data_IF_774432937614
#
_entry.id   IF_774432937614
#
_cell.length_a   1.000
_cell.length_b   1.000
_cell.length_c   1.000
_cell.angle_alpha   90.00
_cell.angle_beta   90.00
_cell.angle_gamma   90.00
#
_symmetry.space_group_name_H-M   'P 1'
#
loop_
_entity.id
_entity.type
_entity.pdbx_description
1 polymer ?
#
# COMPACT_ATOMS: atom_id res chain seq x y z
N UNK A 1 -32.90 -13.06 -9.09
CA UNK A 1 -32.85 -13.57 -10.23
C UNK A 1 -32.16 -13.00 -11.64
N UNK A 2 -31.10 -11.82 -11.31
CA UNK A 2 -30.39 -11.30 -11.98
C UNK A 2 -29.35 -12.24 -12.25
N UNK A 3 -28.52 -12.85 -11.26
CA UNK A 3 -27.74 -13.39 -11.35
C UNK A 3 -27.61 -15.13 -12.05
N UNK A 4 -29.13 -15.29 -12.46
CA UNK A 4 -29.24 -16.73 -13.71
C UNK A 4 -28.63 -15.87 -15.09
N UNK A 5 -28.68 -14.68 -15.69
CA UNK A 5 -28.58 -14.06 -16.87
C UNK A 5 -26.89 -13.93 -16.26
N UNK A 6 -26.59 -13.75 -15.05
CA UNK A 6 -24.81 -13.69 -15.61
C UNK A 6 -24.22 -15.26 -15.44
N UNK A 7 -24.90 -16.10 -15.38
CA UNK A 7 -24.26 -17.66 -15.55
C UNK A 7 -23.77 -17.47 -17.22
N UNK A 8 -24.62 -16.59 -18.26
CA UNK A 8 -24.34 -17.26 -19.56
C UNK A 8 -23.08 -16.22 -19.81
N UNK A 9 -22.29 -15.52 -19.20
CA UNK A 9 -21.46 -14.57 -19.24
C UNK A 9 -20.55 -15.04 -18.48
N UNK A 10 -20.05 -16.21 -17.67
CA UNK A 10 -18.85 -16.54 -16.54
C UNK A 10 -17.45 -15.92 -17.21
N UNK A 11 -17.36 -16.40 -18.44
CA UNK A 11 -15.68 -15.50 -18.87
C UNK A 11 -15.49 -14.36 -18.80
N UNK A 12 -16.75 -13.06 -19.14
CA UNK A 12 -17.07 -12.03 -18.36
C UNK A 12 -16.44 -11.41 -16.93
N UNK A 13 -17.84 -12.68 -16.37
CA UNK A 13 -17.55 -11.73 -14.86
C UNK A 13 -15.93 -12.26 -14.48
N UNK A 14 -15.58 -13.68 -14.99
CA UNK A 14 -13.94 -13.91 -14.29
C UNK A 14 -13.13 -12.58 -14.65
N UNK A 15 -12.69 -12.41 -15.86
CA UNK A 15 -11.80 -11.48 -16.25
C UNK A 15 -12.36 -10.22 -15.32
N UNK A 16 -13.78 -9.65 -15.24
CA UNK A 16 -14.03 -8.38 -14.18
C UNK A 16 -13.44 -8.75 -13.45
N UNK A 17 -13.35 -9.91 -12.34
CA UNK A 17 -12.83 -9.98 -11.23
C UNK A 17 -11.50 -9.83 -11.11
N UNK A 18 -11.12 -10.48 -11.75
CA UNK A 18 -9.20 -10.39 -12.19
C UNK A 18 -8.94 -9.15 -12.32
N UNK A 19 -9.30 -8.20 -13.54
CA UNK A 19 -9.32 -6.56 -13.54
C UNK A 19 -9.49 -6.19 -12.15
N UNK A 20 -10.30 -6.45 -11.58
CA UNK A 20 -10.63 -6.11 -9.97
C UNK A 20 -9.67 -5.75 -9.09
N UNK A 21 -9.24 -6.88 -9.16
CA UNK A 21 -8.05 -7.07 -7.80
C UNK A 21 -6.86 -6.73 -8.61
N UNK A 22 -6.57 -6.52 -9.74
CA UNK A 22 -6.11 -6.24 -10.63
C UNK A 22 -5.51 -4.75 -9.56
N UNK A 23 -7.03 -3.67 -10.00
CA UNK A 23 -7.22 -2.48 -9.94
C UNK A 23 -7.29 -2.14 -8.07
N UNK A 24 -7.69 -3.08 -7.06
CA UNK A 24 -7.49 -2.85 -6.45
C UNK A 24 -6.32 -3.05 -5.35
N UNK A 25 -5.21 -3.77 -5.62
CA UNK A 25 -4.02 -4.58 -5.83
C UNK A 25 -2.92 -2.88 -6.17
N UNK A 26 -3.03 -2.37 -6.98
CA UNK A 26 -2.38 -0.84 -7.47
C UNK A 26 -3.11 -0.22 -6.48
N UNK A 27 -4.38 0.03 -5.95
CA UNK A 27 -4.92 1.05 -5.33
C UNK A 27 -4.69 1.05 -4.11
N UNK A 28 -4.88 0.04 -3.63
CA UNK A 28 -3.80 -0.40 -1.93
C UNK A 28 -2.25 -0.19 -1.67
N UNK A 29 -1.77 -0.13 -2.59
CA UNK A 29 -0.38 0.16 -2.83
C UNK A 29 -0.26 1.45 -2.67
N UNK A 30 -0.85 2.46 -3.35
CA UNK A 30 -0.55 3.55 -3.56
C UNK A 30 -0.32 4.56 -2.18
N UNK A 31 -0.59 4.38 -1.24
CA UNK A 31 -0.72 5.05 0.06
C UNK A 31 1.18 4.68 0.65
N UNK A 32 1.22 3.46 0.60
CA UNK A 32 2.59 2.43 0.53
C UNK A 32 3.69 3.70 0.36
N UNK A 33 3.65 3.70 -1.42
CA UNK A 33 4.39 4.47 -2.03
C UNK A 33 4.91 5.84 -1.59
N UNK A 34 3.64 6.73 -1.39
CA UNK A 34 2.87 7.92 -0.85
C UNK A 34 3.85 8.12 0.80
N UNK A 35 3.71 6.75 1.57
CA UNK A 35 4.85 7.26 2.72
C UNK A 35 6.13 6.95 2.62
N UNK A 36 6.63 6.10 1.20
CA UNK A 36 8.06 6.35 1.17
C UNK A 36 9.02 7.16 0.63
N UNK A 37 8.02 8.31 -0.01
CA UNK A 37 8.41 8.97 -0.73
C UNK A 37 8.88 10.02 0.76
N UNK A 38 7.89 10.47 1.76
CA UNK A 38 8.03 11.28 2.55
C UNK A 38 9.10 11.03 3.42
N UNK A 39 8.97 9.87 4.06
CA UNK A 39 10.29 9.29 5.14
C UNK A 39 10.80 9.20 4.80
N UNK A 40 11.16 8.42 3.26
CA UNK A 40 12.72 7.92 2.67
C UNK A 40 13.38 9.04 2.26
N UNK A 41 12.14 9.23 1.30
CA UNK A 41 12.63 10.56 0.25
C UNK A 41 13.17 11.79 0.65
N UNK A 42 12.22 12.12 1.43
CA UNK A 42 11.93 14.11 2.39
C UNK A 42 12.75 13.89 3.30
N UNK A 43 12.15 13.02 4.36
CA UNK A 43 12.85 12.92 5.62
C UNK A 43 14.23 12.42 6.10
N UNK A 44 14.38 10.80 4.98
CA UNK A 44 15.56 10.25 5.27
C UNK A 44 16.85 11.12 4.11
N UNK A 45 16.46 11.87 2.99
CA UNK A 45 17.39 11.95 2.53
C UNK A 45 17.49 11.23 0.76
N UNK A 46 16.54 10.37 0.98
CA UNK A 46 16.61 9.17 -0.32
C UNK A 46 17.42 7.61 0.44
N UNK A 47 18.02 8.08 1.79
CA UNK A 47 18.77 6.96 1.84
C UNK A 47 17.55 5.90 2.53
N UNK A 48 17.78 4.87 2.11
CA UNK A 48 16.90 3.57 1.90
C UNK A 48 17.14 2.43 3.13
N UNK A 49 18.51 2.57 3.53
CA UNK A 49 18.76 1.70 4.40
C UNK A 49 20.25 1.98 5.32
N UNK A 50 19.89 1.94 6.22
CA UNK A 50 20.98 2.23 7.45
C UNK A 50 22.57 1.53 7.29
N UNK A 51 22.37 0.38 6.46
CA UNK A 51 24.21 0.47 5.76
C UNK A 51 24.41 1.79 4.77
N UNK A 52 25.51 2.02 4.75
CA UNK A 52 26.48 2.97 4.19
C UNK A 52 26.59 2.72 2.93
N UNK A 53 26.97 3.78 2.01
CA UNK A 53 27.19 3.74 0.64
C UNK A 53 28.29 3.85 0.85
N UNK A 54 28.93 4.83 1.98
CA UNK A 54 30.49 5.40 2.17
C UNK A 54 30.51 5.93 3.63
N UNK A 55 31.66 5.34 3.83
CA UNK A 55 32.15 5.73 4.99
C UNK A 55 33.40 6.67 5.23
N UNK A 56 33.33 7.97 5.84
CA UNK A 56 35.65 8.19 6.04
C UNK A 56 36.05 7.04 6.82
N UNK A 57 36.96 7.15 6.39
CA UNK A 57 38.23 6.29 7.16
C UNK A 57 38.18 6.19 8.64
N UNK A 58 37.69 7.54 9.54
CA UNK A 58 37.29 7.60 10.88
C UNK A 58 36.21 7.19 11.31
N UNK A 59 34.91 6.73 10.54
CA UNK A 59 33.96 6.70 10.91
C UNK A 59 33.90 5.49 11.03
N UNK A 60 34.62 4.85 9.72
CA UNK A 60 34.80 2.82 9.91
C UNK A 60 35.10 2.85 10.88
N UNK A 61 36.11 3.32 10.74
CA UNK A 61 37.51 2.52 12.31
C UNK A 61 37.02 2.92 13.23
N UNK A 62 36.16 4.07 13.61
CA UNK A 62 35.28 4.53 14.70
C UNK A 62 34.16 3.25 15.12
N UNK A 63 33.20 2.79 14.12
CA UNK A 63 31.96 1.96 13.87
C UNK A 63 32.85 0.28 13.94
N UNK A 64 33.73 0.08 13.88
CA UNK A 64 34.18 -1.24 13.75
C UNK A 64 34.63 -1.64 15.46
N UNK A 65 34.57 -0.48 15.99
CA UNK A 65 34.77 -0.93 17.72
C UNK A 65 33.64 -1.33 18.36
N UNK A 66 32.65 -1.12 17.31
CA UNK A 66 31.20 -1.57 17.98
C UNK A 66 30.50 -3.13 17.27
N UNK A 67 31.00 -3.75 16.12
CA UNK A 67 31.23 -4.47 15.66
C UNK A 67 31.56 -6.00 16.13
N UNK A 68 30.62 -7.26 16.03
CA UNK A 68 31.65 -8.17 16.67
C UNK A 68 32.52 -8.49 15.50
N UNK A 69 33.06 -9.52 15.68
CA UNK A 69 34.23 -10.28 14.95
C UNK A 69 34.17 -10.86 13.81
N UNK A 70 32.69 -11.56 13.69
CA UNK A 70 32.46 -11.96 12.44
C UNK A 70 31.29 -11.23 11.70
N UNK A 71 30.72 -9.68 11.97
CA UNK A 71 30.32 -8.80 11.60
C UNK A 71 31.41 -7.83 11.00
N UNK A 72 32.25 -7.48 11.33
CA UNK A 72 33.25 -7.13 11.38
C UNK A 72 34.11 -7.34 10.38
N UNK A 73 34.51 -8.67 9.93
CA UNK A 73 34.95 -9.42 8.51
C UNK A 73 33.51 -9.36 7.42
N UNK A 74 32.26 -9.23 8.00
CA UNK A 74 30.94 -9.26 6.83
C UNK A 74 31.54 -7.99 5.87
N UNK A 75 31.34 -6.91 7.26
CA UNK A 75 31.69 -5.59 6.64
C UNK A 75 33.15 -5.69 5.98
N UNK A 76 34.15 -5.89 6.43
CA UNK A 76 35.34 -5.96 5.53
C UNK A 76 35.84 -6.23 4.16
N UNK A 77 34.49 -7.95 4.23
CA UNK A 77 34.47 -8.29 2.32
C UNK A 77 33.40 -7.44 1.24
N UNK A 78 32.55 -6.67 2.32
CA UNK A 78 31.62 -5.65 1.65
C UNK A 78 32.22 -4.10 0.97
N UNK A 79 32.97 -3.63 1.65
CA UNK A 79 33.62 -2.26 1.91
C UNK A 79 34.73 -2.40 0.74
N UNK A 80 35.09 -1.59 0.45
CA UNK A 80 36.56 -1.23 -0.30
C UNK A 80 36.78 0.19 -0.11
N UNK A 81 38.49 0.35 0.72
CA UNK A 81 38.53 1.76 0.94
C UNK A 81 39.45 2.22 -0.37
N UNK A 82 39.12 3.52 -0.78
CA UNK A 82 39.34 4.23 -1.79
C UNK A 82 39.68 5.60 -1.39
N UNK A 83 41.15 5.95 -1.13
CA UNK A 83 41.70 7.85 -1.02
C UNK A 83 41.11 8.23 0.69
N UNK A 84 40.77 7.05 1.03
CA UNK A 84 40.79 7.56 2.68
C UNK A 84 38.53 7.56 2.73
N UNK A 85 38.20 6.62 2.42
CA UNK A 85 36.74 6.68 1.89
C UNK A 85 36.45 5.22 1.45
N UNK A 86 35.52 4.46 2.49
CA UNK A 86 35.36 3.05 2.33
C UNK A 86 33.65 3.29 1.54
N UNK A 87 33.77 2.70 0.63
CA UNK A 87 32.91 2.41 -0.40
C UNK A 87 32.45 0.67 -0.80
N UNK A 88 31.23 1.09 -0.58
CA UNK A 88 30.15 -0.54 -0.89
C UNK A 88 30.84 -1.00 -2.08
N UNK A 89 30.41 -2.33 -2.43
CA UNK A 89 31.08 -2.49 -3.58
C UNK A 89 29.94 -3.59 -4.29
N UNK A 90 29.00 -3.88 -3.88
CA UNK A 90 27.84 -4.19 -4.07
C UNK A 90 26.22 -3.70 -3.18
N UNK A 91 25.60 -2.67 -3.81
CA UNK A 91 24.44 -1.93 -3.16
C UNK A 91 23.17 -2.88 -2.77
N UNK A 92 23.18 -4.00 -3.87
CA UNK A 92 22.41 -5.47 -3.19
C UNK A 92 22.84 -5.68 -2.15
N UNK A 93 23.81 -5.80 -1.67
CA UNK A 93 23.84 -6.17 -0.05
C UNK A 93 23.46 -5.04 1.14
N UNK A 94 23.05 -3.77 1.07
CA UNK A 94 22.83 -3.05 1.79
C UNK A 94 21.62 -3.49 2.65
N UNK A 95 20.49 -4.37 1.95
CA UNK A 95 19.71 -5.12 2.72
C UNK A 95 19.93 -6.08 4.26
N UNK A 96 21.00 -6.53 3.74
CA UNK A 96 21.35 -7.51 4.72
C UNK A 96 22.53 -6.97 5.16
N UNK A 97 23.22 -5.99 5.12
CA UNK A 97 24.03 -5.52 6.26
C UNK A 97 23.45 -4.24 7.29
N UNK A 98 22.44 -3.72 6.76
CA UNK A 98 21.42 -3.24 7.33
C UNK A 98 21.47 -3.26 9.13
N UNK A 99 21.02 -4.38 8.86
CA UNK A 99 21.18 -5.14 10.81
C UNK A 99 22.42 -4.93 11.53
N UNK A 100 23.35 -5.22 10.64
CA UNK A 100 25.08 -4.66 10.88
C UNK A 100 25.23 -3.62 11.54
N UNK A 101 24.60 -2.60 10.66
CA UNK A 101 25.15 -1.22 11.00
C UNK A 101 24.23 -0.48 11.74
N UNK A 102 22.93 -0.45 12.08
CA UNK A 102 22.34 0.52 12.63
C UNK A 102 22.81 0.82 14.21
N UNK A 103 23.00 -0.44 14.96
CA UNK A 103 23.46 -0.34 16.60
C UNK A 103 24.89 0.30 16.34
N UNK A 104 25.96 0.19 15.80
CA UNK A 104 27.16 0.52 15.95
C UNK A 104 27.49 1.76 15.44
N UNK A 105 26.61 2.22 14.40
CA UNK A 105 26.64 3.58 13.73
C UNK A 105 26.26 4.79 14.91
N UNK A 106 24.79 4.39 15.43
CA UNK A 106 24.22 5.11 16.76
C UNK A 106 25.12 5.33 17.27
N UNK A 107 25.79 4.49 18.42
CA UNK A 107 26.80 4.22 19.04
C UNK A 107 27.51 5.23 18.83
N UNK A 108 28.37 5.00 18.18
CA UNK A 108 29.82 5.83 17.24
C UNK A 108 28.96 7.77 17.26
N UNK A 109 27.65 7.68 16.59
CA UNK A 109 27.18 8.91 16.38
C UNK A 109 26.78 9.65 17.85
N UNK A 110 26.55 9.07 18.78
CA UNK A 110 26.41 9.17 20.28
C UNK A 110 27.83 9.85 21.10
N UNK A 111 28.59 8.74 20.82
CA UNK A 111 29.75 8.96 21.22
C UNK A 111 30.74 10.15 20.94
N UNK A 112 30.97 10.23 19.46
CA UNK A 112 31.53 11.27 18.88
C UNK A 112 30.13 12.82 19.37
N UNK A 113 29.13 12.61 19.55
CA UNK A 113 28.70 14.09 20.31
C UNK A 113 29.24 14.70 21.63
N UNK A 114 29.70 13.26 22.24
CA UNK A 114 30.12 13.75 23.82
C UNK A 114 31.52 14.09 23.65
N UNK A 115 32.17 14.52 22.55
CA UNK A 115 33.45 14.62 22.38
C UNK A 115 34.49 14.02 21.16
N UNK A 116 34.65 14.89 20.25
CA UNK A 116 35.07 14.25 18.69
C UNK A 116 36.73 13.53 18.73
N UNK A 117 37.05 13.66 20.21
CA UNK A 117 38.13 12.86 20.74
C UNK A 117 37.69 11.85 21.54
N UNK A 118 36.83 11.16 21.82
CA UNK A 118 36.35 10.20 23.04
C UNK A 118 36.49 9.12 22.21
N UNK A 119 35.64 8.68 20.85
CA UNK A 119 35.92 7.32 20.32
C UNK A 119 37.56 7.35 19.97
N UNK A 120 38.39 7.86 19.52
CA UNK A 120 39.88 7.89 19.43
C UNK A 120 40.80 7.38 20.84
N UNK A 121 39.71 7.89 21.73
CA UNK A 121 40.47 8.07 23.57
C UNK A 121 40.14 6.27 23.56
N UNK A 122 38.87 5.76 23.27
CA UNK A 122 38.43 4.01 23.33
C UNK A 122 39.10 3.37 22.63
N UNK A 123 39.56 3.61 21.08
CA UNK A 123 40.23 2.88 20.53
C UNK A 123 42.39 2.75 21.22
N UNK A 124 42.81 3.70 21.55
CA UNK A 124 43.54 3.69 21.96
C UNK A 124 44.11 3.12 23.54
N UNK A 125 42.74 3.32 24.41
CA UNK A 125 42.83 2.68 25.78
C UNK A 125 42.64 0.70 24.96
N UNK A 126 42.05 0.35 24.09
CA UNK A 126 41.90 -0.76 23.64
C UNK A 126 43.11 -1.15 22.93
N UNK A 127 43.50 -0.47 22.25
CA UNK A 127 44.89 -0.50 21.67
C UNK A 127 46.21 -0.67 22.70
N UNK A 128 46.03 -0.03 23.73
CA UNK A 128 46.82 0.13 25.05
C UNK A 128 46.38 -1.18 25.85
N UNK A 129 45.84 -1.99 25.90
CA UNK A 129 45.44 -3.48 26.32
C UNK A 129 44.70 -3.01 28.02
N UNK A 130 43.93 -1.59 27.83
CA UNK A 130 43.37 -0.62 29.11
C UNK A 130 41.79 -1.10 29.10
N UNK A 131 41.43 -1.09 28.48
CA UNK A 131 39.58 -1.56 28.49
C UNK A 131 39.39 -2.87 27.30
N UNK A 132 38.61 -3.74 27.40
CA UNK A 132 38.43 -4.76 26.87
C UNK A 132 37.20 -4.62 25.65
N UNK A 133 37.05 -5.01 24.75
CA UNK A 133 36.19 -4.85 23.87
C UNK A 133 34.73 -4.72 24.29
N UNK A 134 34.16 -5.85 24.80
CA UNK A 134 32.89 -5.40 25.88
C UNK A 134 33.23 -4.82 26.64
N UNK A 135 33.99 -3.77 27.27
CA UNK A 135 33.51 -2.86 28.25
C UNK A 135 33.32 -1.20 26.99
N UNK A 136 33.95 -2.08 25.77
CA UNK A 136 33.49 -0.76 24.79
C UNK A 136 32.26 -0.97 24.17
N UNK A 137 31.58 -2.30 24.20
CA UNK A 137 30.14 -2.68 23.76
C UNK A 137 29.12 -2.01 24.50
N UNK A 138 29.78 -2.03 26.31
CA UNK A 138 29.06 -1.40 27.10
C UNK A 138 28.77 -0.21 27.54
N UNK A 139 29.66 0.84 27.39
CA UNK A 139 29.39 2.18 26.99
C UNK A 139 28.62 2.60 25.83
N UNK A 140 28.79 1.79 24.64
CA UNK A 140 28.05 1.92 23.73
C UNK A 140 26.39 2.12 23.99
N UNK A 141 25.89 0.88 24.72
CA UNK A 141 25.19 0.26 25.18
C UNK A 141 24.78 1.51 26.08
N UNK A 142 25.19 1.94 26.71
CA UNK A 142 25.00 2.91 27.97
C UNK A 142 24.55 4.17 27.30
N UNK A 143 25.40 5.03 25.78
CA UNK A 143 25.13 5.66 25.23
C UNK A 143 24.19 5.79 24.82
N UNK A 144 23.23 4.25 24.05
CA UNK A 144 22.15 4.76 23.60
C UNK A 144 21.14 4.29 24.54
N UNK A 145 21.15 3.77 25.79
CA UNK A 145 20.22 3.93 26.69
C UNK A 145 19.77 5.42 27.20
N UNK A 146 20.36 6.30 27.06
CA UNK A 146 20.14 7.34 27.29
C UNK A 146 18.72 8.18 26.10
N UNK A 147 18.82 7.37 25.40
CA UNK A 147 17.45 7.53 24.26
C UNK A 147 16.38 7.32 24.66
N UNK A 148 15.89 6.61 25.76
CA UNK A 148 14.76 6.47 26.28
C UNK A 148 14.37 5.04 25.54
N UNK A 149 12.91 4.76 24.63
CA UNK A 149 12.75 3.95 24.22
C UNK A 149 13.08 3.74 22.96
N UNK A 150 14.13 2.78 22.92
CA UNK A 150 14.84 2.23 21.72
C UNK A 150 14.05 0.92 20.93
N UNK A 151 12.94 1.79 19.68
CA UNK A 151 12.41 1.14 19.04
C UNK A 151 13.26 0.80 18.27
N UNK A 152 13.03 0.15 17.19
CA UNK A 152 14.45 -0.17 15.69
C UNK A 152 13.91 0.64 14.65
N UNK A 153 13.23 0.84 14.72
CA UNK A 153 12.61 2.39 14.03
C UNK A 153 13.29 4.04 14.43
N UNK A 154 13.42 4.13 15.79
CA UNK A 154 14.26 5.18 16.44
C UNK A 154 15.62 4.94 16.10
N UNK A 155 16.35 3.69 16.00
CA UNK A 155 17.50 3.63 15.85
C UNK A 155 17.73 3.24 14.71
N UNK A 156 17.19 3.16 13.40
CA UNK A 156 17.11 3.26 11.99
C UNK A 156 17.12 5.17 11.73
N UNK A 157 16.03 5.37 12.26
CA UNK A 157 15.74 7.17 12.10
C UNK A 157 16.90 7.56 12.56
N UNK A 158 17.96 7.26 13.53
CA UNK A 158 19.17 8.00 14.18
C UNK A 158 20.42 7.76 13.41
N UNK A 159 20.63 6.56 12.96
CA UNK A 159 21.68 5.72 11.83
C UNK A 159 21.78 6.73 10.78
N UNK A 160 20.53 7.03 9.85
CA UNK A 160 19.89 7.59 8.54
C UNK A 160 20.43 9.17 8.35
N UNK A 161 19.85 9.74 9.89
CA UNK A 161 20.27 11.09 10.17
C UNK A 161 21.80 11.23 10.43
N UNK A 162 22.60 10.26 10.62
CA UNK A 162 23.98 10.51 11.18
C UNK A 162 24.59 10.09 9.66
N UNK A 163 24.08 9.23 8.94
CA UNK A 163 24.55 8.88 7.61
C UNK A 163 24.66 10.24 6.71
N UNK A 164 23.43 10.64 6.90
CA UNK A 164 23.41 12.17 5.84
C UNK A 164 23.97 13.18 5.77
N UNK A 165 24.67 13.27 7.39
CA UNK A 165 26.18 13.98 7.72
C UNK A 165 27.12 13.66 6.82
N UNK A 166 27.18 12.40 7.54
CA UNK A 166 28.64 11.83 7.19
C UNK A 166 28.86 11.60 5.04
N UNK A 167 27.45 11.40 4.42
CA UNK A 167 27.64 11.54 3.35
C UNK A 167 28.55 12.65 2.88
N UNK A 168 28.02 13.74 3.19
CA UNK A 168 28.47 15.11 2.95
C UNK A 168 29.84 15.33 3.05
N UNK A 169 30.27 14.68 4.14
CA UNK A 169 31.72 14.49 4.36
C UNK A 169 32.44 13.35 3.53
N UNK A 170 32.15 12.59 3.03
CA UNK A 170 32.30 11.38 2.38
C UNK A 170 32.18 11.89 0.60
N UNK A 171 32.11 13.55 0.92
CA UNK A 171 32.10 14.39 -0.58
C UNK A 171 30.91 13.41 -2.00
N UNK A 172 29.81 12.42 -1.46
CA UNK A 172 28.64 12.02 -2.07
C UNK A 172 27.66 13.41 -1.88
N UNK A 173 26.96 13.22 -3.36
CA UNK A 173 25.61 14.34 -3.41
C UNK A 173 24.13 13.80 -2.94
N UNK A 174 24.28 14.62 -1.41
CA UNK A 174 22.97 13.59 -0.68
C UNK A 174 22.09 14.26 -1.79
N UNK A 175 22.26 15.45 -2.08
CA UNK A 175 20.53 15.66 -3.28
C UNK A 175 20.34 14.92 -4.32
N UNK A 176 21.62 14.31 -5.06
CA UNK A 176 21.61 13.37 -5.93
C UNK A 176 20.89 11.99 -5.55
N UNK A 177 21.09 11.64 -4.59
CA UNK A 177 20.69 10.71 -3.60
C UNK A 177 19.26 10.61 -3.86
N UNK A 178 18.89 11.74 -3.23
CA UNK A 178 17.35 12.35 -3.05
C UNK A 178 16.91 12.33 -4.20
N UNK A 179 17.28 12.71 -4.63
CA UNK A 179 16.59 12.71 -6.22
C UNK A 179 16.17 12.00 -6.88
N UNK A 180 16.95 10.80 -6.89
CA UNK A 180 17.42 9.40 -7.68
C UNK A 180 16.13 8.87 -7.06
N UNK A 181 16.37 8.66 -5.82
CA UNK A 181 15.49 7.98 -4.77
C UNK A 181 13.58 8.44 -5.68
N UNK A 182 13.58 10.19 -5.15
CA UNK A 182 12.24 10.39 -5.50
C UNK A 182 11.70 10.03 -6.73
N UNK A 183 12.64 10.25 -7.72
CA UNK A 183 12.13 9.71 -9.36
C UNK A 183 11.96 8.00 -9.43
N UNK A 184 12.43 7.62 -9.19
CA UNK A 184 12.49 5.88 -9.15
C UNK A 184 11.19 6.02 -8.43
N UNK A 185 10.79 6.26 -6.95
CA UNK A 185 9.58 5.97 -6.15
C UNK A 185 8.33 6.37 -6.69
N UNK A 186 8.84 8.06 -7.49
CA UNK A 186 7.87 8.65 -8.68
C UNK A 186 7.22 7.95 -9.43
N UNK A 187 7.97 7.51 -10.10
CA UNK A 187 8.27 6.77 -11.86
C UNK A 187 6.98 5.29 -10.91
N UNK A 188 7.78 4.42 -10.29
CA UNK A 188 6.94 3.07 -9.68
C UNK A 188 5.32 3.52 -9.68
N UNK A 189 5.10 5.16 -8.57
CA UNK A 189 4.23 5.54 -8.32
C UNK A 189 3.24 5.90 -10.04
N UNK A 190 3.75 6.57 -10.94
CA UNK A 190 2.90 6.65 -12.30
C UNK A 190 2.72 5.23 -12.57
N UNK A 191 3.81 4.47 -13.12
CA UNK A 191 3.32 2.99 -13.47
C UNK A 191 1.93 2.37 -12.41
N UNK A 192 2.05 2.48 -11.15
CA UNK A 192 1.08 1.69 -10.56
C UNK A 192 -0.20 2.79 -10.74
N UNK A 193 -0.82 4.09 -10.92
CA UNK A 193 -1.77 4.62 -11.74
C UNK A 193 -2.06 4.11 -12.75
N UNK A 194 -0.89 4.40 -14.25
CA UNK A 194 -1.57 4.13 -15.08
C UNK A 194 -1.85 2.44 -15.28
N UNK A 195 -1.71 1.58 -14.55
CA UNK A 195 -1.99 -0.03 -14.49
C UNK A 195 -3.43 -0.05 -13.90
N UNK A 196 -3.63 0.94 -12.99
CA UNK A 196 -4.98 1.49 -12.39
C UNK A 196 -5.74 1.63 -13.23
N UNK A 197 -5.66 2.81 -13.85
CA UNK A 197 -6.29 3.19 -14.79
C UNK A 197 -7.11 2.09 -15.87
N UNK A 198 -5.95 1.57 -16.30
CA UNK A 198 -5.99 1.11 -17.66
C UNK A 198 -6.77 -0.77 -17.35
N UNK A 199 -6.60 -0.94 -15.97
CA UNK A 199 -7.28 -2.19 -15.27
C UNK A 199 -9.21 -1.51 -14.98
N UNK A 200 -9.13 -0.18 -14.61
CA UNK A 200 -10.44 0.43 -14.54
C UNK A 200 -10.91 0.13 -15.71
N UNK A 201 -10.57 1.10 -16.66
CA UNK A 201 -10.93 1.37 -18.43
C UNK A 201 -11.72 -0.24 -18.37
N UNK A 202 -10.39 -1.38 -18.77
CA UNK A 202 -11.20 -2.59 -19.20
C UNK A 202 -12.40 -3.00 -18.56
N UNK A 203 -12.04 -3.29 -17.05
CA UNK A 203 -13.19 -3.76 -16.55
C UNK A 203 -14.66 -2.91 -16.64
N UNK A 204 -14.71 -1.39 -17.26
CA UNK A 204 -15.82 -1.07 -17.13
C UNK A 204 -16.18 -0.87 -18.90
N UNK A 205 -15.23 -1.24 -19.69
CA UNK A 205 -15.57 -1.76 -21.08
C UNK A 205 -16.37 -2.99 -21.24
N UNK A 206 -15.54 -4.23 -20.95
CA UNK A 206 -16.13 -5.67 -20.27
C UNK A 206 -17.58 -5.69 -19.90
N UNK A 207 -17.90 -4.62 -18.24
CA UNK A 207 -18.94 -4.61 -18.11
C UNK A 207 -19.63 -3.88 -19.10
N UNK A 208 -19.28 -2.89 -19.46
CA UNK A 208 -20.70 -2.10 -20.36
C UNK A 208 -21.28 -3.21 -21.49
N UNK A 209 -19.75 -4.23 -22.04
CA UNK A 209 -20.38 -5.20 -23.03
C UNK A 209 -20.62 -6.16 -22.61
N UNK A 210 -20.77 -6.86 -21.30
CA UNK A 210 -22.07 -7.67 -20.76
C UNK A 210 -23.18 -7.54 -20.69
N UNK A 211 -23.31 -6.12 -19.72
CA UNK A 211 -24.84 -5.57 -19.70
C UNK A 211 -25.16 -5.15 -21.01
N UNK A 212 -24.85 -4.68 -22.05
CA UNK A 212 -25.23 -5.06 -23.79
C UNK A 212 -25.85 -6.34 -24.14
N UNK A 213 -24.90 -7.51 -23.83
CA UNK A 213 -25.33 -8.48 -24.08
C UNK A 213 -26.35 -9.32 -23.63
N UNK A 214 -26.27 -9.02 -22.30
CA UNK A 214 -27.85 -9.43 -21.60
C UNK A 214 -28.98 -8.88 -22.10
N UNK A 215 -28.59 -7.18 -22.20
CA UNK A 215 -30.15 -6.77 -22.68
C UNK A 215 -30.52 -7.14 -24.23
N UNK A 216 -29.56 -7.52 -24.92
CA UNK A 216 -29.99 -7.78 -26.27
C UNK A 216 -30.49 -9.37 -26.13
N UNK A 217 -30.06 -10.22 -25.41
CA UNK A 217 -30.65 -11.45 -25.09
C UNK A 217 -32.14 -11.15 -24.17
N UNK A 218 -32.23 -10.72 -23.04
CA UNK A 218 -33.57 -10.16 -22.56
C UNK A 218 -34.45 -9.71 -23.66
N UNK A 219 -34.08 -8.68 -24.42
CA UNK A 219 -35.35 -8.32 -25.88
C UNK A 219 -35.71 -9.33 -26.47
N UNK A 220 -34.22 -9.86 -27.17
CA UNK A 220 -35.09 -11.74 -27.66
C UNK A 220 -35.69 -12.62 -27.19
N UNK A 221 -35.66 -12.56 -25.97
CA UNK A 221 -36.68 -13.97 -25.31
C UNK A 221 -38.19 -12.88 -25.06
N UNK A 222 -37.91 -11.97 -24.51
CA UNK A 222 -39.33 -11.16 -24.35
C UNK A 222 -39.83 -10.71 -26.04
N UNK A 223 -39.45 -11.07 -27.07
CA UNK A 223 -39.94 -10.91 -28.16
C UNK A 223 -40.78 -12.43 -28.53
N UNK A 224 -39.41 -13.19 -28.50
CA UNK A 224 -39.92 -14.65 -28.35
C UNK A 224 -41.29 -15.11 -27.81
N UNK A 225 -40.91 -14.77 -26.44
CA UNK A 225 -42.25 -15.10 -25.65
C UNK A 225 -43.82 -13.97 -26.22
N UNK A 226 -43.87 -12.87 -26.48
CA UNK A 226 -44.89 -12.09 -26.98
C UNK A 226 -45.48 -12.87 -28.19
N UNK A 227 -44.56 -13.44 -29.40
CA UNK A 227 -45.19 -13.67 -30.26
C UNK A 227 -45.48 -14.96 -30.11
N UNK A 228 -45.85 -15.77 -28.66
CA UNK A 228 -45.88 -17.50 -28.57
C UNK A 228 -47.29 -17.25 -28.11
N UNK A 229 -47.70 -15.73 -27.24
CA UNK A 229 -49.00 -15.60 -26.98
C UNK A 229 -50.41 -15.77 -27.47
N UNK A 230 -50.92 -16.46 -27.02
CA UNK A 230 -52.54 -16.53 -27.83
C UNK A 230 -53.19 -15.56 -27.64
N UNK A 231 -54.24 -15.23 -28.57
CA UNK A 231 -54.81 -14.15 -28.80
C UNK A 231 -55.99 -13.79 -27.58
N UNK A 232 -56.43 -14.86 -26.21
CA UNK A 232 -57.02 -14.67 -25.29
C UNK A 232 -55.65 -13.91 -24.15
N UNK A 233 -54.39 -14.17 -24.33
CA UNK A 233 -53.39 -13.89 -23.48
C UNK A 233 -52.50 -12.49 -24.19
N UNK A 234 -53.07 -12.12 -25.43
CA UNK A 234 -52.51 -10.68 -26.07
C UNK A 234 -53.58 -9.61 -25.51
N UNK A 235 -54.88 -10.34 -25.22
CA UNK A 235 -55.93 -9.67 -24.78
C UNK A 235 -55.74 -8.47 -23.41
N UNK A 236 -54.99 -9.40 -22.42
CA UNK A 236 -54.51 -9.28 -21.21
C UNK A 236 -53.45 -8.65 -21.19
N UNK A 237 -52.42 -7.92 -22.06
CA UNK A 237 -51.90 -6.81 -22.22
C UNK A 237 -52.01 -5.45 -23.25
N UNK A 238 -51.71 -4.36 -22.76
CA UNK A 238 -51.52 -2.77 -23.47
C UNK A 238 -50.82 -3.47 -24.55
N UNK A 239 -50.89 -2.89 -25.55
CA UNK A 239 -49.46 -3.10 -26.14
C UNK A 239 -48.64 -1.59 -26.25
N UNK A 240 -48.66 -0.82 -25.73
CA UNK A 240 -48.20 0.40 -24.92
C UNK A 240 -47.34 -0.52 -24.05
N UNK A 241 -47.63 -1.07 -22.75
CA UNK A 241 -47.15 -2.11 -21.72
C UNK A 241 -46.23 -3.06 -22.22
N UNK A 242 -46.29 -3.65 -23.37
CA UNK A 242 -45.53 -4.47 -24.25
C UNK A 242 -44.38 -3.82 -24.20
N UNK A 243 -44.16 -2.51 -24.98
CA UNK A 243 -43.20 -1.72 -25.66
C UNK A 243 -42.39 -1.46 -24.64
N UNK A 244 -42.78 -0.94 -23.58
CA UNK A 244 -42.53 -0.15 -22.28
C UNK A 244 -41.60 -1.31 -21.50
N UNK A 245 -41.85 -2.30 -21.35
CA UNK A 245 -41.13 -3.89 -20.80
C UNK A 245 -39.86 -3.96 -21.60
N UNK A 246 -40.21 -4.15 -23.23
CA UNK A 246 -39.44 -4.88 -24.19
C UNK A 246 -37.93 -3.25 -23.90
N UNK A 247 -38.34 -1.82 -23.72
CA UNK A 247 -37.64 -0.56 -23.95
C UNK A 247 -37.11 -0.41 -23.14
N UNK A 248 -37.95 0.19 -22.03
CA UNK A 248 -37.56 1.03 -20.81
C UNK A 248 -37.28 0.43 -19.53
N UNK A 249 -37.29 -1.12 -19.19
CA UNK A 249 -37.38 -2.18 -18.48
C UNK A 249 -36.55 -2.83 -18.19
N UNK A 250 -35.83 -3.30 -19.74
CA UNK A 250 -34.67 -3.73 -20.39
C UNK A 250 -33.21 -3.06 -20.32
N UNK A 251 -33.66 -1.68 -20.43
CA UNK A 251 -32.59 -0.42 -20.13
C UNK A 251 -32.23 -0.48 -19.02
N UNK A 252 -33.34 -0.75 -17.46
CA UNK A 252 -33.18 -0.68 -15.98
C UNK A 252 -32.59 -1.55 -16.55
N UNK A 253 -32.79 -2.52 -16.53
CA UNK A 253 -32.14 -4.17 -15.82
C UNK A 253 -30.49 -4.06 -16.60
N UNK A 254 -30.29 -3.29 -17.43
CA UNK A 254 -29.36 -3.23 -18.30
C UNK A 254 -28.19 -1.81 -17.14
N UNK A 255 -28.77 -1.20 -16.78
CA UNK A 255 -28.26 0.12 -15.98
C UNK A 255 -27.70 -0.81 -14.73
N UNK A 256 -28.83 -1.14 -13.54
CA UNK A 256 -28.45 -2.00 -12.77
C UNK A 256 -27.61 -3.43 -12.52
N UNK A 257 -27.20 -3.79 -14.24
CA UNK A 257 -26.43 -5.13 -14.28
C UNK A 257 -24.99 -4.15 -14.25
N UNK A 258 -24.57 -3.63 -14.89
CA UNK A 258 -23.47 -2.28 -14.67
C UNK A 258 -22.99 -1.99 -12.82
N UNK A 259 -24.64 -1.83 -12.68
CA UNK A 259 -23.89 -1.26 -11.09
C UNK A 259 -23.53 -2.52 -10.39
N UNK A 260 -24.21 -3.42 -10.20
CA UNK A 260 -23.65 -4.87 -9.51
C UNK A 260 -22.30 -5.28 -9.81
N UNK A 261 -22.06 -5.15 -11.04
CA UNK A 261 -20.55 -5.63 -11.61
C UNK A 261 -19.70 -4.45 -10.83
N UNK A 262 -19.99 -3.55 -10.89
CA UNK A 262 -19.24 -2.28 -10.30
C UNK A 262 -19.04 -2.33 -8.94
N UNK A 263 -20.12 -1.97 -7.81
CA UNK A 263 -19.93 -1.85 -6.68
C UNK A 263 -20.07 -3.54 -5.82
N UNK A 264 -20.88 -3.95 -6.50
CA UNK A 264 -20.81 -5.75 -5.54
C UNK A 264 -19.85 -6.10 -5.65
N UNK A 265 -18.69 -6.56 -6.64
CA UNK A 265 -18.05 -7.10 -7.02
C UNK A 265 -16.83 -7.13 -6.46
N UNK A 266 -16.61 -5.21 -6.30
CA UNK A 266 -15.59 -4.16 -6.22
C UNK A 266 -16.00 -3.89 -4.81
N UNK A 267 -16.34 -4.13 -4.13
CA UNK A 267 -16.69 -3.77 -2.44
C UNK A 267 -15.79 -4.48 -1.90
N UNK A 268 -16.38 -6.32 -2.21
CA UNK A 268 -15.67 -7.44 -1.47
C UNK A 268 -14.01 -7.12 -1.90
N UNK A 269 -14.37 -7.02 -2.78
CA UNK A 269 -12.30 -7.15 -3.47
C UNK A 269 -11.49 -6.46 -2.57
N UNK A 270 -11.78 -5.04 -2.54
CA UNK A 270 -11.17 -4.00 -2.09
C UNK A 270 -11.08 -3.83 -0.24
N UNK A 271 -12.41 -4.25 -0.05
CA UNK A 271 -12.03 -5.06 1.41
C UNK A 271 -11.13 -5.55 2.12
N UNK A 272 -11.45 -7.17 1.19
CA UNK A 272 -10.57 -8.21 1.42
C UNK A 272 -9.40 -7.37 1.54
N UNK A 273 -8.67 -7.17 0.63
CA UNK A 273 -7.66 -6.42 0.11
C UNK A 273 -6.95 -5.58 1.31
N UNK A 274 -7.73 -5.18 1.78
CA UNK A 274 -7.26 -3.61 2.87
C UNK A 274 -7.25 -4.69 4.30
N UNK A 275 -7.94 -5.23 4.80
CA UNK A 275 -8.00 -6.11 6.06
C UNK A 275 -6.43 -7.18 5.59
N UNK A 276 -6.40 -7.58 4.30
CA UNK A 276 -5.19 -8.09 4.37
C UNK A 276 -4.06 -7.47 4.53
N UNK A 277 -3.64 -6.27 4.00
CA UNK A 277 -2.76 -4.90 3.90
C UNK A 277 -2.57 -4.41 5.23
N UNK A 278 -3.74 -4.71 6.28
CA UNK A 278 -3.56 -3.92 7.64
C UNK A 278 -2.91 -5.40 8.96
N UNK A 279 -3.39 -6.51 8.19
CA UNK A 279 -2.89 -7.16 8.76
C UNK A 279 -1.65 -7.77 8.75
N UNK A 280 -0.75 -7.35 7.40
CA UNK A 280 0.96 -7.25 7.27
C UNK A 280 1.49 -6.51 7.99
N UNK A 281 0.72 -5.22 8.70
CA UNK A 281 1.33 -3.90 8.82
C UNK A 281 1.61 -4.30 10.37
N UNK A 282 2.72 -4.66 11.49
CA UNK A 282 3.18 -4.90 12.17
C UNK A 282 3.14 -3.68 13.34
N UNK A 283 1.98 -2.76 13.30
CA UNK A 283 1.95 -1.43 13.84
C UNK A 283 1.57 -1.47 15.26
N UNK A 284 0.83 -3.02 15.52
CA UNK A 284 -0.37 -3.04 16.73
C UNK A 284 -1.40 -1.97 17.00
N UNK A 285 -1.83 -1.30 15.92
CA UNK A 285 -2.57 -0.13 15.92
C UNK A 285 -4.00 -1.19 14.81
N UNK A 286 -3.99 -2.31 14.80
CA UNK A 286 -5.32 -2.97 14.01
C UNK A 286 -6.67 -2.97 14.94
N UNK A 287 -6.29 -2.94 15.92
CA UNK A 287 -7.59 -3.12 17.10
C UNK A 287 -8.10 -1.72 16.79
N UNK A 288 -7.64 0.27 16.40
CA UNK A 288 -8.19 0.88 16.29
C UNK A 288 -8.64 0.88 14.63
N UNK A 289 -8.15 0.18 13.68
CA UNK A 289 -8.84 0.17 12.81
C UNK A 289 -10.07 -0.99 12.75
N UNK A 290 -10.01 -1.96 13.20
CA UNK A 290 -10.70 -2.85 13.74
C UNK A 290 -12.40 -2.06 14.52
N UNK A 291 -12.18 -1.49 15.19
CA UNK A 291 -13.10 -0.09 16.11
C UNK A 291 -14.27 0.69 14.90
N UNK A 292 -13.00 1.30 14.39
CA UNK A 292 -13.46 1.93 13.26
C UNK A 292 -14.66 1.73 11.99
N UNK A 293 -14.18 0.36 11.38
CA UNK A 293 -14.69 -0.43 10.81
C UNK A 293 -16.07 -0.94 11.37
N UNK A 294 -16.35 -1.14 13.13
CA UNK A 294 -17.07 -1.91 13.30
C UNK A 294 -18.54 -0.55 13.87
N UNK A 295 -17.57 0.49 13.71
CA UNK A 295 -18.29 1.49 14.08
C UNK A 295 -19.11 2.25 13.08
N UNK A 296 -18.42 2.26 11.85
CA UNK A 296 -18.88 2.03 10.59
C UNK A 296 -20.07 1.24 10.37
N UNK A 297 -19.74 -0.01 10.06
CA UNK A 297 -21.37 -1.10 9.97
C UNK A 297 -22.37 -0.69 10.73
N UNK A 298 -21.70 -0.07 12.27
CA UNK A 298 -22.82 0.15 13.23
C UNK A 298 -24.15 1.17 12.52
N UNK A 299 -23.09 2.12 12.08
CA UNK A 299 -23.47 3.28 11.74
C UNK A 299 -24.46 3.42 10.13
N UNK A 300 -23.99 2.82 9.50
CA UNK A 300 -24.69 2.04 8.43
C UNK A 300 -26.01 0.96 8.61
N UNK A 301 -25.87 0.31 9.70
CA UNK A 301 -26.99 -0.77 10.02
C UNK A 301 -28.35 0.16 10.51
N UNK A 302 -27.90 1.09 11.22
CA UNK A 302 -28.63 1.86 12.03
C UNK A 302 -29.65 2.86 11.02
N UNK A 303 -28.53 3.69 10.04
CA UNK A 303 -29.24 3.92 8.79
C UNK A 303 -30.15 3.37 7.98
N UNK A 304 -29.38 2.12 7.52
CA UNK A 304 -30.69 1.26 6.80
C UNK A 304 -31.85 1.05 7.46
N UNK A 305 -31.45 1.15 8.98
CA UNK A 305 -32.66 0.55 9.95
C UNK A 305 -34.08 1.58 9.99
N UNK A 306 -33.52 3.09 9.23
CA UNK A 306 -33.95 4.15 9.69
C UNK A 306 -34.61 4.79 8.30
N UNK A 307 -33.71 4.08 7.09
CA UNK A 307 -34.19 4.65 5.58
C UNK A 307 -35.22 3.85 5.39
N UNK A 308 -34.96 2.73 5.14
CA UNK A 308 -35.44 1.86 5.08
C UNK A 308 -37.24 1.53 4.89
N UNK A 309 -37.86 1.99 6.17
CA UNK A 309 -39.32 2.39 6.25
C UNK A 309 -39.82 3.60 5.60
N UNK A 310 -39.16 4.04 5.89
CA UNK A 310 -39.43 5.45 5.07
C UNK A 310 -39.17 5.63 3.29
N UNK A 311 -38.22 5.05 3.18
CA UNK A 311 -38.65 4.45 1.53
C UNK A 311 -39.94 3.84 0.97
N UNK A 312 -39.74 2.91 2.23
CA UNK A 312 -41.48 2.25 1.73
C UNK A 312 -42.91 2.74 1.92
N UNK A 313 -42.66 3.86 2.69
CA UNK A 313 -43.93 4.59 2.95
C UNK A 313 -43.69 5.60 1.52
N UNK A 314 -42.72 6.32 1.01
CA UNK A 314 -42.68 6.87 0.23
C UNK A 314 -43.42 6.70 -1.12
N UNK A 315 -43.07 4.83 -1.54
CA UNK A 315 -43.26 4.42 -2.69
C UNK A 315 -45.42 4.00 -2.71
N UNK A 316 -44.97 3.58 -1.00
CA UNK A 316 -46.53 3.82 -1.39
C UNK A 316 -47.49 4.97 -1.67
N UNK A 317 -46.81 6.07 -0.84
CA UNK A 317 -47.57 7.90 -1.23
C UNK A 317 -47.53 8.04 -3.19
N UNK A 318 -46.58 7.63 -3.68
CA UNK A 318 -46.48 7.85 -5.18
C UNK A 318 -47.45 7.13 -5.61
N UNK A 319 -47.79 5.46 -5.25
CA UNK A 319 -48.54 5.01 -5.65
C UNK A 319 -50.10 5.25 -5.59
N UNK A 320 -50.02 5.52 -4.46
CA UNK A 320 -51.71 6.47 -4.30
C UNK A 320 -51.68 7.59 -5.08
N UNK A 321 -50.82 8.45 -5.16
CA UNK A 321 -51.03 9.59 -6.36
C UNK A 321 -51.23 9.00 -7.29
N UNK A 322 -50.97 8.16 -8.33
CA UNK A 322 -50.91 7.80 -9.34
C UNK A 322 -52.22 6.91 -9.44
N UNK A 323 -53.12 6.49 -8.62
CA UNK A 323 -54.02 5.85 -8.64
C UNK A 323 -55.46 7.26 -8.61
N UNK A 324 -55.08 8.17 -8.52
CA UNK A 324 -56.23 9.15 -8.17
C UNK A 324 -55.76 10.24 -9.28
N UNK A 325 -54.34 10.45 -10.11
CA UNK A 325 -55.05 10.91 -11.44
C UNK A 325 -54.93 9.79 -12.46
#
# INVERSE_FOLDING_TARGET
RVLKYLRGHIPAVALIVLLLVAQSFCELSLPAYTSRIVDTGIQSGGIEYAAPLALTDKTMDGVRLFLSDDDAAAVSAAYTDADGVWTINDTAQLPELEGIFVRPLVMYARLSEQGANTVLALRQQMQGGLITHEEILARGEEALSGMGTLTDSVLHSAAVQFLKTEYAVAGLNVNHIRNSYLLRTGGKMLLLTLGMIAAAVLCNYVGARMSAAIGRDLRAQVFRKVLSFSSAEMDKFSTASLITRTTNDVTQIQAVCVLIVRVVLYAPVIGLGGIIMVARTKTGLGWIIALAVAAMLLLVGVLMKIAMPQFRTMQQRVDDVNLVS
#
